data_IF_092933283213
#
_entry.id   IF_092933283213
#
_cell.length_a   1.000
_cell.length_b   1.000
_cell.length_c   1.000
_cell.angle_alpha   90.00
_cell.angle_beta   90.00
_cell.angle_gamma   90.00
#
_symmetry.space_group_name_H-M   'P 1'
#
loop_
_entity.id
_entity.type
_entity.pdbx_description
1 polymer ?
#
# COMPACT_ATOMS: atom_id res chain seq x y z
N UNK A 1 -2.00 -16.76 -50.83
CA UNK A 1 -3.12 -15.60 -50.67
C UNK A 1 -3.80 -15.74 -49.07
N UNK A 2 -4.70 -16.85 -49.27
CA UNK A 2 -5.69 -17.20 -48.03
C UNK A 2 -4.84 -17.43 -46.41
N UNK A 3 -3.41 -17.75 -46.76
CA UNK A 3 -2.34 -17.78 -45.72
C UNK A 3 -1.94 -16.60 -45.01
N UNK A 4 -1.41 -15.51 -46.23
CA UNK A 4 -0.77 -14.30 -45.58
C UNK A 4 -2.22 -13.25 -44.88
N UNK A 5 -3.27 -13.75 -45.17
CA UNK A 5 -4.70 -12.67 -44.65
C UNK A 5 -4.89 -13.26 -43.27
N UNK A 6 -4.68 -15.04 -43.33
CA UNK A 6 -5.43 -15.50 -41.91
C UNK A 6 -4.14 -14.72 -41.03
N UNK A 7 -2.26 -14.81 -41.31
CA UNK A 7 -1.67 -14.44 -40.48
C UNK A 7 -1.65 -12.97 -40.09
N UNK A 8 -2.27 -12.13 -41.05
CA UNK A 8 -2.25 -10.49 -40.98
C UNK A 8 -3.38 -10.24 -39.69
N UNK A 9 -4.65 -11.18 -40.10
CA UNK A 9 -5.51 -10.99 -39.39
C UNK A 9 -5.46 -11.36 -37.54
N UNK A 10 -4.30 -12.58 -37.66
CA UNK A 10 -3.79 -12.54 -36.26
C UNK A 10 -2.97 -11.84 -35.43
N UNK A 11 -1.97 -11.11 -36.23
CA UNK A 11 -1.12 -9.87 -35.79
C UNK A 11 -1.74 -9.26 -35.20
N UNK A 12 -2.92 -8.79 -35.82
CA UNK A 12 -4.39 -7.50 -35.89
C UNK A 12 -4.33 -7.58 -33.97
N UNK A 13 -5.07 -9.22 -34.37
CA UNK A 13 -6.08 -9.18 -32.75
C UNK A 13 -4.87 -9.15 -31.68
N UNK A 14 -4.04 -10.02 -31.58
CA UNK A 14 -2.44 -9.66 -31.08
C UNK A 14 -2.38 -8.17 -31.02
N UNK A 15 -2.21 -7.34 -31.72
CA UNK A 15 -1.74 -5.73 -31.08
C UNK A 15 -2.81 -5.77 -30.19
N UNK A 16 -4.42 -5.37 -30.83
CA UNK A 16 -5.43 -5.14 -29.87
C UNK A 16 -5.39 -5.61 -28.58
N UNK A 17 -5.33 -7.11 -28.43
CA UNK A 17 -5.34 -7.21 -27.05
C UNK A 17 -4.11 -6.57 -26.32
N UNK A 18 -2.75 -6.66 -26.61
CA UNK A 18 -1.87 -6.10 -25.99
C UNK A 18 -2.00 -4.12 -25.58
N UNK A 19 -2.50 -3.82 -26.75
CA UNK A 19 -2.95 -2.55 -26.42
C UNK A 19 -4.32 -2.14 -25.11
N UNK A 20 -5.29 -3.17 -25.21
CA UNK A 20 -6.10 -2.90 -24.32
C UNK A 20 -5.61 -3.28 -22.60
N UNK A 21 -4.62 -4.61 -22.64
CA UNK A 21 -3.94 -4.83 -21.51
C UNK A 21 -2.93 -3.35 -20.71
N UNK A 22 -2.13 -3.07 -21.81
CA UNK A 22 -1.10 -1.93 -21.65
C UNK A 22 -2.69 -0.21 -21.11
N UNK A 23 -3.57 -0.12 -21.97
CA UNK A 23 -4.68 0.64 -21.68
C UNK A 23 -5.41 0.16 -19.90
N UNK A 24 -5.52 -0.61 -19.76
CA UNK A 24 -5.89 -1.25 -18.34
C UNK A 24 -4.86 -1.48 -17.19
N UNK A 25 -3.65 -1.29 -17.61
CA UNK A 25 -2.23 -1.34 -16.54
C UNK A 25 -2.21 0.36 -16.30
N UNK A 26 -2.18 0.90 -17.42
CA UNK A 26 -2.29 2.29 -16.96
C UNK A 26 -3.47 3.41 -16.32
N UNK A 27 -4.48 2.83 -16.25
CA UNK A 27 -5.98 3.66 -16.10
C UNK A 27 -5.77 2.60 -14.87
N UNK A 28 -5.41 2.07 -13.95
CA UNK A 28 -5.63 1.54 -12.67
C UNK A 28 -5.09 2.36 -11.83
N UNK A 29 -6.02 2.87 -10.91
CA UNK A 29 -6.13 4.15 -9.76
C UNK A 29 -4.85 3.61 -9.01
N UNK A 30 -4.10 4.93 -8.73
CA UNK A 30 -2.64 4.28 -7.90
C UNK A 30 -2.80 5.56 -6.74
N UNK A 31 -1.57 5.46 -5.82
CA UNK A 31 -1.71 6.54 -4.07
C UNK A 31 -2.07 7.98 -4.86
N UNK A 32 -2.08 8.47 -5.77
CA UNK A 32 -1.64 9.81 -6.12
C UNK A 32 -3.36 10.17 -6.47
N UNK A 33 -4.19 9.18 -6.81
CA UNK A 33 -5.74 8.94 -7.33
C UNK A 33 -6.81 9.34 -6.21
N UNK A 34 -5.99 9.11 -5.04
CA UNK A 34 -7.08 9.29 -3.78
C UNK A 34 -7.23 10.45 -3.19
N UNK A 35 -7.86 11.07 -2.34
CA UNK A 35 -8.42 12.38 -2.38
C UNK A 35 -7.55 12.84 -1.12
N UNK A 36 -7.39 12.63 -0.08
CA UNK A 36 -6.36 12.45 0.65
C UNK A 36 -5.00 12.57 0.61
N UNK A 37 -4.39 13.91 0.64
CA UNK A 37 -2.51 13.75 0.52
C UNK A 37 -1.51 12.66 1.47
N UNK A 38 -0.71 11.81 0.93
CA UNK A 38 -0.27 10.81 2.01
C UNK A 38 1.01 11.06 1.56
N UNK A 39 2.15 10.93 2.81
CA UNK A 39 3.46 11.26 2.71
C UNK A 39 4.06 10.19 3.79
N UNK A 40 4.74 8.89 2.97
CA UNK A 40 5.86 8.21 3.62
C UNK A 40 6.95 8.81 4.29
N UNK A 41 7.28 8.47 5.64
CA UNK A 41 7.63 9.29 6.49
C UNK A 41 9.02 8.23 6.88
N UNK A 42 8.80 6.94 7.57
CA UNK A 42 9.56 5.99 7.65
C UNK A 42 8.79 4.47 7.56
N UNK A 43 9.87 3.58 7.03
CA UNK A 43 9.52 2.30 7.21
C UNK A 43 10.36 0.94 7.39
N UNK A 44 9.86 0.06 8.08
CA UNK A 44 10.93 -1.04 8.58
C UNK A 44 10.76 -2.00 8.17
N UNK A 45 11.45 -3.24 8.42
CA UNK A 45 10.98 -4.55 7.79
C UNK A 45 11.80 -5.55 8.91
N UNK A 46 11.25 -6.75 9.56
CA UNK A 46 12.27 -8.19 10.39
C UNK A 46 13.26 -7.92 8.71
N UNK A 47 14.68 -8.09 9.43
CA UNK A 47 15.64 -8.89 8.15
C UNK A 47 15.37 -10.25 8.30
N UNK A 48 15.68 -10.97 6.98
CA UNK A 48 15.71 -12.03 6.64
C UNK A 48 14.59 -13.14 7.16
N UNK A 49 14.99 -14.77 6.65
CA UNK A 49 14.03 -15.85 6.36
C UNK A 49 14.03 -16.14 7.61
N UNK A 50 13.62 -15.47 8.43
CA UNK A 50 13.25 -16.23 10.40
C UNK A 50 11.68 -15.71 10.45
N UNK A 51 10.75 -17.05 9.33
CA UNK A 51 9.62 -16.53 9.71
C UNK A 51 9.13 -15.34 8.71
N UNK A 52 7.81 -15.09 8.98
CA UNK A 52 6.74 -14.36 8.69
C UNK A 52 7.28 -12.86 8.45
N UNK A 53 7.27 -12.39 7.16
CA UNK A 53 7.51 -11.06 6.82
C UNK A 53 6.82 -10.00 7.43
N UNK A 54 7.22 -8.72 8.47
CA UNK A 54 6.72 -8.43 9.41
C UNK A 54 7.10 -6.88 8.85
N UNK A 55 5.77 -5.93 8.43
CA UNK A 55 6.25 -4.72 8.10
C UNK A 55 5.35 -3.45 8.87
N UNK A 56 5.95 -2.37 8.96
CA UNK A 56 5.34 -1.44 9.64
C UNK A 56 5.86 0.18 9.23
N UNK A 57 4.81 1.10 8.91
CA UNK A 57 4.75 2.12 8.05
C UNK A 57 4.52 3.48 8.82
N UNK A 58 5.23 4.52 9.28
CA UNK A 58 4.89 5.94 9.65
C UNK A 58 4.08 6.52 8.05
N UNK A 59 3.36 7.31 8.20
CA UNK A 59 2.54 7.80 7.03
C UNK A 59 1.28 8.72 7.67
N UNK A 60 2.24 10.23 6.77
CA UNK A 60 1.24 11.44 7.33
C UNK A 60 -0.11 11.63 6.59
N UNK A 61 -1.08 11.75 6.61
CA UNK A 61 -2.41 12.23 6.07
C UNK A 61 -2.85 13.60 5.97
N UNK A 62 -3.57 14.51 5.33
CA UNK A 62 -3.95 15.60 5.66
C UNK A 62 -5.32 15.71 6.03
N UNK A 63 -6.02 14.58 6.34
CA UNK A 63 -7.26 14.67 6.58
C UNK A 63 -7.71 13.11 6.75
N UNK A 64 -8.73 12.96 7.99
CA UNK A 64 -8.88 11.56 8.72
C UNK A 64 -10.19 11.24 8.25
N UNK A 65 -9.75 10.21 6.79
CA UNK A 65 -10.48 9.73 6.10
C UNK A 65 -9.83 7.88 6.21
N UNK A 66 -11.21 7.27 6.77
CA UNK A 66 -10.65 6.16 7.46
C UNK A 66 -10.77 5.10 5.82
N UNK A 67 -11.87 5.49 4.74
CA UNK A 67 -12.07 4.76 3.05
C UNK A 67 -10.28 4.91 2.27
N UNK A 68 -10.08 6.31 2.54
CA UNK A 68 -8.60 6.54 1.97
C UNK A 68 -7.29 5.83 2.46
N UNK A 69 -7.23 6.06 3.98
CA UNK A 69 -6.80 5.09 4.77
C UNK A 69 -6.37 3.17 4.17
N UNK A 70 -7.40 2.69 3.98
CA UNK A 70 -8.13 1.39 3.68
C UNK A 70 -7.20 1.25 2.60
N UNK A 71 -7.41 2.67 1.46
CA UNK A 71 -7.04 2.45 0.22
C UNK A 71 -5.33 2.00 -0.15
N UNK A 72 -5.39 3.21 0.71
CA UNK A 72 -3.27 3.25 1.20
C UNK A 72 -2.65 2.31 1.39
N UNK A 73 -3.06 2.06 2.49
CA UNK A 73 -2.51 0.48 2.82
C UNK A 73 -2.49 -0.96 2.19
N UNK A 74 -3.71 -0.92 1.31
CA UNK A 74 -3.78 -2.22 0.53
C UNK A 74 -2.67 -1.30 -0.50
N UNK A 75 -2.66 -0.92 -1.31
CA UNK A 75 -0.98 -0.61 -1.84
C UNK A 75 0.13 -0.92 -1.36
N UNK A 76 0.35 -0.99 -0.20
CA UNK A 76 1.68 -1.31 0.53
C UNK A 76 1.68 -2.60 0.21
N UNK A 77 3.39 -3.16 0.29
CA UNK A 77 3.56 -4.47 0.09
C UNK A 77 3.60 -5.09 1.01
N UNK A 78 2.79 -6.73 0.82
CA UNK A 78 2.55 -7.16 1.62
C UNK A 78 2.82 -9.21 1.16
N UNK A 79 3.28 -9.41 2.40
CA UNK A 79 4.02 -10.93 1.83
C UNK A 79 3.18 -12.02 2.45
N UNK A 80 2.58 -12.91 1.98
CA UNK A 80 1.66 -14.12 1.97
C UNK A 80 2.11 -14.52 3.68
N UNK A 81 1.18 -14.32 5.04
CA UNK A 81 1.39 -15.32 6.43
C UNK A 81 2.37 -14.02 6.90
N UNK A 82 2.75 -12.95 6.01
CA UNK A 82 3.58 -11.78 6.67
C UNK A 82 2.35 -10.62 7.73
N UNK A 83 2.71 -9.53 8.00
CA UNK A 83 1.70 -8.68 8.69
C UNK A 83 2.24 -7.32 8.44
N UNK A 84 1.74 -6.33 7.66
CA UNK A 84 1.69 -5.12 7.48
C UNK A 84 1.23 -4.59 8.07
N UNK A 85 1.48 -3.54 9.10
CA UNK A 85 1.14 -2.31 9.99
C UNK A 85 1.60 -0.61 8.86
N UNK A 86 0.17 0.28 8.97
CA UNK A 86 0.96 1.29 8.80
C UNK A 86 0.29 2.06 9.86
N UNK A 87 0.75 3.64 10.52
CA UNK A 87 0.63 4.28 11.27
C UNK A 87 0.45 5.28 10.57
N UNK A 88 -0.98 6.11 10.59
CA UNK A 88 -1.34 7.54 10.54
C UNK A 88 -1.05 8.64 11.42
N UNK A 89 -0.40 9.58 10.66
CA UNK A 89 -0.61 10.60 11.49
C UNK A 89 -1.24 12.23 10.84
N UNK A 90 -0.94 13.23 11.32
CA UNK A 90 -0.99 14.75 10.89
C UNK A 90 0.10 15.32 10.24
N UNK A 91 0.41 16.37 8.85
CA UNK A 91 1.45 16.84 9.12
C UNK A 91 1.99 17.63 9.47
N UNK A 92 0.78 18.32 10.37
CA UNK A 92 1.15 19.40 11.50
C UNK A 92 0.86 19.13 12.87
N UNK A 93 1.47 17.85 12.95
CA UNK A 93 1.17 17.65 14.66
C UNK A 93 2.41 16.69 15.06
N UNK A 94 3.35 16.38 15.79
CA UNK A 94 4.66 15.43 16.20
C UNK A 94 4.20 14.08 15.58
N UNK A 95 4.95 13.64 15.26
CA UNK A 95 4.89 12.39 14.42
C UNK A 95 6.65 11.66 14.56
N UNK A 96 6.47 10.40 14.83
CA UNK A 96 7.55 9.70 15.20
C UNK A 96 8.28 9.52 13.76
N UNK A 97 9.28 9.98 13.42
CA UNK A 97 10.17 9.88 12.23
C UNK A 97 11.33 8.41 12.30
N UNK A 98 11.10 7.48 13.35
CA UNK A 98 11.90 6.40 13.52
C UNK A 98 10.33 5.16 13.90
N UNK A 99 10.67 3.72 13.57
CA UNK A 99 9.60 2.99 14.02
C UNK A 99 10.27 1.29 13.91
N UNK A 100 9.56 0.51 15.20
CA UNK A 100 10.56 -0.58 15.47
C UNK A 100 8.80 -1.67 15.06
N UNK A 101 9.57 -2.80 15.13
CA UNK A 101 8.48 -3.86 14.93
C UNK A 101 8.09 -4.39 16.18
N UNK A 102 8.80 -4.45 17.52
CA UNK A 102 8.54 -4.59 18.29
C UNK A 102 7.72 -3.30 19.54
N UNK A 103 7.21 -3.77 20.34
CA UNK A 103 6.59 -2.81 21.42
C UNK A 103 7.41 -2.22 22.53
N UNK A 104 7.72 -0.84 22.38
CA UNK A 104 6.95 0.07 21.87
C UNK A 104 7.73 0.25 20.30
N UNK A 105 6.53 0.72 19.25
CA UNK A 105 7.16 0.56 17.97
C UNK A 105 7.45 2.35 17.71
N UNK A 106 7.36 2.98 18.39
CA UNK A 106 7.53 4.27 18.16
C UNK A 106 7.66 5.07 20.28
N UNK A 107 8.74 6.48 20.57
CA UNK A 107 8.17 7.16 21.55
C UNK A 107 6.66 7.12 21.92
N UNK A 108 6.46 6.70 22.88
CA UNK A 108 5.22 7.09 23.55
C UNK A 108 4.13 8.20 23.45
N UNK A 109 5.23 9.34 23.64
CA UNK A 109 5.15 9.96 23.37
C UNK A 109 4.01 11.05 21.99
N UNK A 110 4.60 9.88 21.13
CA UNK A 110 3.87 10.13 19.60
C UNK A 110 2.31 9.37 19.69
N UNK A 111 1.91 8.47 20.79
CA UNK A 111 0.64 7.68 20.45
C UNK A 111 -1.01 8.77 20.57
N UNK A 112 -0.53 9.46 21.66
CA UNK A 112 -1.63 10.70 21.54
C UNK A 112 -2.01 11.15 20.27
N UNK A 113 -0.77 11.73 18.88
CA UNK A 113 -0.52 12.00 17.76
C UNK A 113 -1.22 11.07 16.53
N UNK A 114 -1.07 9.65 16.96
CA UNK A 114 -1.53 8.39 16.43
C UNK A 114 -2.82 8.55 15.72
N UNK A 115 -3.58 8.86 14.54
CA UNK A 115 -5.09 8.82 14.35
C UNK A 115 -5.54 7.29 14.08
N UNK A 116 -4.70 6.36 13.56
CA UNK A 116 -5.01 5.44 13.23
C UNK A 116 -4.05 4.33 12.85
N UNK A 117 -4.38 3.06 13.26
CA UNK A 117 -3.51 2.20 12.53
C UNK A 117 -4.26 1.31 11.48
N UNK A 118 -3.83 1.05 10.12
CA UNK A 118 -4.23 -0.09 9.48
C UNK A 118 -3.38 -1.54 9.86
N UNK A 119 -3.79 -2.92 9.63
CA UNK A 119 -3.26 -3.66 9.70
C UNK A 119 -3.82 -4.71 8.95
N UNK A 120 -2.59 -5.32 8.18
CA UNK A 120 -3.30 -6.34 7.43
C UNK A 120 -2.31 -7.78 7.70
N UNK A 121 -2.97 -8.98 8.33
CA UNK A 121 -2.92 -10.08 9.11
C UNK A 121 -2.25 -10.90 8.15
N UNK A 122 -1.41 -11.88 8.57
CA UNK A 122 -1.02 -12.95 8.06
C UNK A 122 -2.40 -13.91 7.04
N UNK A 123 -3.40 -13.77 7.29
CA UNK A 123 -4.22 -14.08 6.46
C UNK A 123 -5.07 -13.14 5.40
N UNK A 124 -4.48 -12.10 5.53
CA UNK A 124 -5.15 -11.03 4.66
C UNK A 124 -6.10 -10.66 5.19
N UNK A 125 -6.27 -10.54 6.15
CA UNK A 125 -7.62 -9.72 6.78
C UNK A 125 -6.90 -8.57 7.28
N UNK A 126 -7.74 -7.55 6.64
CA UNK A 126 -7.46 -5.75 6.75
C UNK A 126 -8.42 -5.44 8.44
N UNK A 127 -7.87 -4.61 9.06
CA UNK A 127 -8.43 -3.85 9.82
C UNK A 127 -8.10 -2.49 10.36
N UNK A 128 -8.78 -1.63 9.99
CA UNK A 128 -8.28 0.14 10.62
C UNK A 128 -9.10 0.43 12.07
N UNK A 129 -7.98 1.20 12.65
CA UNK A 129 -8.83 1.29 14.12
C UNK A 129 -8.25 2.39 14.61
N UNK A 130 -8.78 3.13 15.12
CA UNK A 130 -8.24 3.99 16.36
C UNK A 130 -7.04 3.93 16.86
N UNK A 131 -6.12 4.42 17.45
CA UNK A 131 -4.75 3.88 18.42
C UNK A 131 -5.08 4.27 19.37
#
# INVERSE_FOLDING_TARGET
>A
MKNQNRKIFLISGLIVLIAIMIYNSLSQPGISDLKSEFKEITATRNEQNDGPILRAYVVTIDSLDVTDMTVYGNFMPHTKYGNTKVYFFYPNKPFPKKINLIEPVFDQTFEKYCLAVYEKNGMGQVVVRGF
#
